data_IF_613670656565
#
_entry.id   IF_613670656565
#
_cell.length_a   1.000
_cell.length_b   1.000
_cell.length_c   1.000
_cell.angle_alpha   90.00
_cell.angle_beta   90.00
_cell.angle_gamma   90.00
#
_symmetry.space_group_name_H-M   'P 1'
#
loop_
_entity.id
_entity.type
_entity.pdbx_description
1 polymer ?
#
# COMPACT_ATOMS: atom_id res chain seq x y z
N UNK A 1 -2.65 -2.98 0.62
CA UNK A 1 -2.61 -4.65 0.25
C UNK A 1 -3.27 -4.50 -0.65
N UNK A 2 -4.46 -4.09 -1.40
CA UNK A 2 -5.24 -4.35 -3.14
C UNK A 2 -3.70 -4.07 -4.45
N UNK A 3 -3.47 -2.53 -3.84
CA UNK A 3 -2.44 -2.38 -5.32
C UNK A 3 -1.33 -3.11 -5.39
N UNK A 4 -0.51 -3.75 -4.32
CA UNK A 4 0.76 -4.40 -4.26
C UNK A 4 -0.01 -5.83 -4.57
N UNK A 5 -0.84 -6.34 -4.77
CA UNK A 5 -1.41 -7.95 -5.48
C UNK A 5 -1.68 -7.59 -7.05
N UNK A 6 -1.95 -6.41 -7.28
CA UNK A 6 -2.68 -6.19 -8.93
C UNK A 6 -1.45 -6.11 -9.50
N UNK A 7 -0.42 -5.59 -8.88
CA UNK A 7 1.06 -5.12 -9.92
C UNK A 7 2.21 -6.67 -9.58
N UNK A 8 1.85 -7.87 -8.28
CA UNK A 8 2.06 -8.84 -8.51
C UNK A 8 1.85 -9.81 -9.52
N UNK A 9 0.47 -9.67 -9.99
CA UNK A 9 -0.64 -10.50 -11.17
C UNK A 9 0.52 -9.96 -12.65
N UNK A 10 0.37 -8.65 -12.67
CA UNK A 10 1.28 -7.77 -13.81
C UNK A 10 2.05 -8.33 -14.15
N UNK A 11 3.04 -8.19 -13.21
CA UNK A 11 4.36 -9.02 -13.30
C UNK A 11 4.51 -10.52 -13.54
N UNK A 12 3.94 -11.58 -13.25
CA UNK A 12 3.68 -12.69 -13.90
C UNK A 12 3.25 -12.68 -15.22
N UNK A 13 2.62 -11.94 -15.51
CA UNK A 13 2.21 -12.38 -16.88
C UNK A 13 3.24 -11.38 -18.15
N UNK A 14 3.51 -10.52 -17.22
CA UNK A 14 5.19 -9.85 -18.09
C UNK A 14 6.14 -10.97 -18.24
N UNK A 15 6.42 -11.10 -17.20
CA UNK A 15 7.19 -12.58 -16.89
C UNK A 15 7.31 -13.78 -18.28
N UNK A 16 6.28 -14.20 -18.19
CA UNK A 16 5.55 -15.25 -19.32
C UNK A 16 5.66 -14.58 -20.45
N UNK A 17 5.77 -13.15 -20.82
CA UNK A 17 5.39 -12.37 -22.07
C UNK A 17 7.05 -12.41 -22.69
N UNK A 18 7.42 -12.17 -22.01
CA UNK A 18 9.43 -11.54 -22.19
C UNK A 18 9.57 -13.10 -22.78
N UNK A 19 9.59 -14.46 -21.69
CA UNK A 19 9.80 -15.94 -22.01
C UNK A 19 9.91 -16.12 -23.38
N UNK A 20 8.79 -15.60 -23.79
CA UNK A 20 7.72 -16.08 -24.68
C UNK A 20 8.25 -15.52 -26.15
N UNK A 21 8.25 -14.05 -26.08
CA UNK A 21 9.26 -13.19 -26.94
C UNK A 21 11.00 -13.27 -27.12
N UNK A 22 11.61 -13.72 -26.49
CA UNK A 22 12.96 -14.69 -26.13
C UNK A 22 13.21 -15.40 -27.23
N UNK A 23 12.02 -16.75 -26.86
CA UNK A 23 11.73 -17.93 -27.68
C UNK A 23 11.76 -17.51 -29.56
N UNK A 24 11.11 -16.06 -29.46
CA UNK A 24 10.82 -15.87 -31.04
C UNK A 24 11.84 -15.45 -31.70
N UNK A 25 12.90 -14.83 -31.32
CA UNK A 25 14.48 -14.29 -31.91
C UNK A 25 13.70 -12.44 -32.37
N UNK A 26 12.70 -12.39 -31.44
CA UNK A 26 12.48 -11.36 -32.14
C UNK A 26 13.45 -9.85 -31.64
N UNK A 27 13.03 -8.37 -31.86
CA UNK A 27 14.25 -7.98 -31.25
C UNK A 27 13.39 -7.36 -29.68
N UNK A 28 14.44 -7.90 -28.93
CA UNK A 28 14.01 -8.34 -27.28
C UNK A 28 14.35 -6.96 -26.78
N UNK A 29 15.36 -6.38 -27.05
CA UNK A 29 15.84 -4.82 -26.25
C UNK A 29 14.80 -3.95 -25.79
N UNK A 30 13.60 -3.78 -26.56
CA UNK A 30 12.80 -2.57 -25.84
C UNK A 30 11.79 -3.47 -24.82
N UNK A 31 11.24 -4.97 -25.20
CA UNK A 31 10.72 -5.60 -24.39
C UNK A 31 11.33 -5.80 -22.52
N UNK A 32 12.57 -6.05 -22.68
CA UNK A 32 13.28 -6.41 -21.64
C UNK A 32 13.36 -4.94 -20.65
N UNK A 33 13.82 -3.92 -21.59
CA UNK A 33 13.98 -2.46 -20.87
C UNK A 33 12.52 -1.92 -19.72
N UNK A 34 11.00 -2.58 -20.68
CA UNK A 34 10.12 -2.88 -19.97
C UNK A 34 9.72 -3.47 -19.16
N UNK A 35 10.25 -4.36 -18.77
CA UNK A 35 10.06 -5.91 -17.45
C UNK A 35 10.90 -5.36 -16.65
N UNK A 36 12.00 -4.62 -17.05
CA UNK A 36 12.98 -4.06 -15.73
C UNK A 36 12.27 -2.71 -14.77
N UNK A 37 11.94 -1.78 -15.61
CA UNK A 37 10.58 -0.88 -15.59
C UNK A 37 9.98 -1.24 -14.80
N UNK A 38 9.29 -2.22 -14.67
CA UNK A 38 7.91 -2.88 -14.25
C UNK A 38 8.21 -3.39 -12.87
N UNK A 39 9.21 -4.27 -12.69
CA UNK A 39 9.96 -4.24 -11.43
C UNK A 39 10.14 -3.59 -10.30
N UNK A 40 11.49 -1.89 -10.88
CA UNK A 40 11.29 -1.03 -10.12
C UNK A 40 10.40 -0.13 -9.41
N UNK A 41 9.59 0.09 -10.57
CA UNK A 41 7.87 0.66 -10.35
C UNK A 41 7.53 -0.37 -8.70
N UNK A 42 7.62 -1.96 -9.10
CA UNK A 42 6.80 -2.68 -8.01
C UNK A 42 7.92 -2.55 -6.65
N UNK A 43 9.08 -2.64 -6.74
CA UNK A 43 9.74 -1.97 -5.06
C UNK A 43 9.37 -0.37 -5.61
N UNK A 44 9.00 0.61 -5.79
CA UNK A 44 8.79 1.61 -5.44
C UNK A 44 7.13 1.73 -4.63
N UNK A 45 6.52 0.85 -5.57
CA UNK A 45 4.77 0.80 -4.74
C UNK A 45 5.14 0.32 -3.65
N UNK A 46 5.86 -0.61 -3.20
CA UNK A 46 5.82 -1.62 -2.38
C UNK A 46 6.06 -0.50 -1.34
N UNK A 47 7.21 -0.18 -0.77
CA UNK A 47 7.93 1.34 -0.22
C UNK A 47 6.46 2.02 -0.09
N UNK A 48 5.92 2.46 -1.06
CA UNK A 48 5.31 3.47 -0.53
C UNK A 48 3.60 2.97 -0.14
N UNK A 49 2.98 1.74 -0.50
CA UNK A 49 2.40 1.00 -0.08
C UNK A 49 2.13 0.89 1.70
N UNK A 50 3.70 0.37 1.96
CA UNK A 50 4.02 0.19 3.61
C UNK A 50 4.16 1.04 4.38
N UNK A 51 4.40 2.47 3.61
CA UNK A 51 4.50 3.89 4.32
C UNK A 51 3.14 4.59 4.27
N UNK A 52 2.35 4.13 3.76
CA UNK A 52 0.22 4.44 3.98
C UNK A 52 0.02 3.50 5.14
N UNK A 53 0.33 2.52 5.07
CA UNK A 53 -0.09 1.73 6.53
C UNK A 53 0.56 2.42 7.73
N UNK A 54 1.66 3.56 7.76
CA UNK A 54 2.23 4.40 8.66
C UNK A 54 1.15 5.51 9.30
N UNK A 55 0.56 5.84 8.10
CA UNK A 55 -0.32 6.66 8.22
C UNK A 55 -1.48 6.51 9.09
N UNK A 56 -1.94 5.27 9.27
CA UNK A 56 -3.34 5.03 9.71
C UNK A 56 -2.95 4.57 11.17
N UNK A 57 -2.02 4.47 11.82
CA UNK A 57 -1.93 4.14 13.23
C UNK A 57 -2.17 5.34 14.04
N UNK A 58 -1.40 6.70 14.05
CA UNK A 58 -1.69 7.81 14.65
C UNK A 58 -3.35 7.92 14.84
N UNK A 59 -4.12 8.26 13.68
CA UNK A 59 -5.38 8.20 13.68
C UNK A 59 -5.96 7.83 14.53
N UNK A 60 -5.82 6.75 15.03
CA UNK A 60 -6.62 5.56 16.16
C UNK A 60 -6.45 5.68 17.49
N UNK A 61 -4.96 6.22 17.82
CA UNK A 61 -4.75 6.87 18.66
C UNK A 61 -5.15 8.42 19.47
N UNK A 62 -5.49 8.97 18.40
CA UNK A 62 -6.42 10.48 18.30
C UNK A 62 -7.62 9.99 18.46
N UNK A 63 -8.10 9.41 18.11
CA UNK A 63 -9.53 9.29 18.56
C UNK A 63 -9.60 8.59 19.52
N UNK A 64 -9.16 7.83 19.93
CA UNK A 64 -9.01 6.84 21.13
C UNK A 64 -9.05 8.26 22.55
N UNK A 65 -7.95 9.19 22.53
CA UNK A 65 -7.74 10.29 23.09
C UNK A 65 -8.95 11.47 22.80
N UNK A 66 -9.19 11.54 22.15
CA UNK A 66 -10.61 13.09 22.10
C UNK A 66 -12.02 11.91 22.46
N UNK A 67 -11.79 10.67 22.24
CA UNK A 67 -13.13 9.52 23.13
C UNK A 67 -13.12 9.81 24.56
N UNK A 68 -11.96 9.83 25.15
CA UNK A 68 -11.43 9.90 26.51
C UNK A 68 -11.74 11.54 27.05
N UNK A 69 -10.98 12.26 26.43
CA UNK A 69 -11.72 13.55 26.51
C UNK A 69 -12.80 13.99 27.10
N UNK A 70 -13.54 13.50 25.92
CA UNK A 70 -15.33 13.61 25.90
C UNK A 70 -15.84 13.10 26.50
N UNK A 71 -15.35 11.98 27.41
CA UNK A 71 -15.89 10.88 28.34
C UNK A 71 -15.60 11.52 30.12
N UNK A 72 -14.56 12.23 29.88
CA UNK A 72 -14.36 12.87 30.98
C UNK A 72 -14.38 14.21 31.24
N UNK A 73 -15.07 14.76 30.60
CA UNK A 73 -15.59 16.02 30.69
C UNK A 73 -17.10 15.99 30.65
N UNK A 74 -17.48 14.68 30.21
CA UNK A 74 -19.15 14.78 30.51
C UNK A 74 -19.09 14.02 31.84
N UNK A 75 -17.86 13.27 32.38
CA UNK A 75 -18.03 13.14 34.05
C UNK A 75 -18.10 14.29 34.98
N UNK A 76 -17.61 15.07 34.31
CA UNK A 76 -17.52 16.76 35.07
C UNK A 76 -18.69 17.41 35.29
N UNK A 77 -18.94 17.20 34.23
CA UNK A 77 -20.61 18.19 33.63
C UNK A 77 -21.65 17.06 34.14
N UNK A 78 -21.75 15.99 35.42
CA UNK A 78 -22.41 15.27 36.31
C UNK A 78 -22.01 16.35 37.32
N UNK A 79 -23.00 17.13 37.84
CA UNK A 79 -22.49 17.76 39.12
C UNK A 79 -23.26 17.17 39.61
N UNK A 80 -23.12 16.03 40.48
CA UNK A 80 -23.37 15.93 42.02
C UNK A 80 -25.29 15.48 41.94
N UNK A 81 -25.47 14.54 41.16
CA UNK A 81 -26.77 13.83 41.75
C UNK A 81 -26.54 13.23 42.69
N UNK A 82 -27.12 13.80 43.95
CA UNK A 82 -27.37 13.40 45.18
C UNK A 82 -27.63 11.78 45.46
#
# INVERSE_FOLDING_TARGET
MFLHVAVGILFMVNFTWLYSNYKLGNAIGLQISISIILILTWILLYIAGSMGKKKGKPGMRELYDFMNEIVENSKFQAPNSK
#
